data_IF_639679989894
#
_entry.id   IF_639679989894
#
_cell.length_a   1.000
_cell.length_b   1.000
_cell.length_c   1.000
_cell.angle_alpha   90.00
_cell.angle_beta   90.00
_cell.angle_gamma   90.00
#
_symmetry.space_group_name_H-M   'P 1'
#
loop_
_entity.id
_entity.type
_entity.pdbx_description
1 polymer ?
#
# COMPACT_ATOMS: atom_id res chain seq x y z
N UNK A 1 -0.35 29.62 -23.23
CA UNK A 1 0.07 28.70 -22.83
C UNK A 1 1.23 28.35 -21.66
N UNK A 2 0.72 29.43 -20.37
CA UNK A 2 1.54 29.73 -19.75
C UNK A 2 1.82 27.82 -19.23
N UNK A 3 2.87 27.71 -19.43
CA UNK A 3 4.08 26.31 -18.53
C UNK A 3 3.80 26.28 -17.12
N UNK A 4 2.84 26.50 -16.15
CA UNK A 4 3.14 26.17 -14.80
C UNK A 4 4.12 24.91 -14.86
N UNK A 5 5.60 25.90 -14.28
CA UNK A 5 6.34 24.52 -14.11
C UNK A 5 5.78 23.90 -12.85
N UNK A 6 5.56 22.74 -13.16
CA UNK A 6 5.07 21.99 -11.77
C UNK A 6 6.47 21.88 -11.35
N UNK A 7 6.31 22.10 -9.52
CA UNK A 7 7.60 22.04 -8.92
C UNK A 7 8.27 20.92 -8.85
N UNK A 8 9.46 20.91 -9.20
CA UNK A 8 10.47 19.54 -9.24
C UNK A 8 10.46 18.64 -8.06
N UNK A 9 10.00 18.67 -7.02
CA UNK A 9 10.10 18.34 -6.01
C UNK A 9 8.19 17.89 -5.34
N UNK A 10 7.54 18.52 -5.81
CA UNK A 10 5.36 17.78 -5.93
C UNK A 10 5.41 17.23 -7.13
N UNK A 11 4.46 16.49 -6.73
CA UNK A 11 3.52 15.67 -7.42
C UNK A 11 2.05 16.73 -7.90
N UNK A 12 1.98 16.67 -9.05
CA UNK A 12 0.68 17.60 -9.55
C UNK A 12 -0.25 16.82 -10.27
N UNK A 13 -1.11 15.76 -9.21
CA UNK A 13 -1.98 14.45 -9.89
C UNK A 13 -2.61 15.12 -10.80
N UNK A 14 -3.02 16.24 -10.80
CA UNK A 14 -4.45 16.88 -11.53
C UNK A 14 -3.62 17.27 -13.41
N UNK A 15 -2.68 17.69 -13.49
CA UNK A 15 -1.47 17.96 -14.45
C UNK A 15 -1.37 16.77 -14.91
N UNK A 16 -0.62 15.40 -14.34
CA UNK A 16 -0.27 14.56 -14.44
C UNK A 16 -1.90 13.57 -15.34
N UNK A 17 -2.85 13.66 -14.57
CA UNK A 17 -3.57 12.80 -14.86
C UNK A 17 -4.44 13.37 -16.22
N UNK A 18 -4.30 14.48 -16.38
CA UNK A 18 -4.59 15.25 -17.91
C UNK A 18 -3.55 15.05 -18.88
N UNK A 19 -2.06 14.70 -18.65
CA UNK A 19 -1.22 14.02 -19.87
C UNK A 19 -1.06 13.07 -19.98
N UNK A 20 -0.81 12.76 -18.90
CA UNK A 20 -1.14 10.85 -19.36
C UNK A 20 -2.15 10.69 -19.89
N UNK A 21 -3.47 10.82 -19.49
CA UNK A 21 -4.55 10.40 -20.75
C UNK A 21 -4.48 11.06 -21.83
N UNK A 22 -3.97 11.91 -22.46
CA UNK A 22 -3.47 12.14 -23.77
C UNK A 22 -2.75 11.58 -24.31
N UNK A 23 -1.58 11.31 -23.83
CA UNK A 23 -0.52 10.32 -24.20
C UNK A 23 -0.95 9.24 -24.47
N UNK A 24 -1.95 8.41 -23.57
CA UNK A 24 -2.21 6.97 -23.48
C UNK A 24 -3.18 6.94 -24.72
N UNK A 25 -4.21 8.21 -24.88
CA UNK A 25 -4.94 8.20 -25.95
C UNK A 25 -3.95 8.09 -27.16
N UNK A 26 -3.38 8.76 -26.99
CA UNK A 26 -1.90 8.81 -28.60
C UNK A 26 -1.54 7.75 -28.46
N UNK A 27 -1.22 7.28 -27.82
CA UNK A 27 -0.01 5.71 -27.78
C UNK A 27 -0.98 4.59 -28.52
N UNK A 28 -2.26 4.76 -27.52
CA UNK A 28 -3.45 3.42 -28.20
C UNK A 28 -3.79 3.48 -30.18
N UNK A 29 -3.85 4.89 -29.90
CA UNK A 29 -3.98 5.32 -31.76
C UNK A 29 -3.24 4.90 -32.35
N UNK A 30 -2.27 4.61 -32.08
CA UNK A 30 -0.85 4.67 -33.08
C UNK A 30 -0.39 3.00 -33.06
N UNK A 31 -0.66 2.59 -31.31
CA UNK A 31 -0.69 0.98 -31.16
C UNK A 31 -1.59 0.36 -32.40
N UNK A 32 -3.01 0.89 -32.58
CA UNK A 32 -3.98 0.43 -32.83
C UNK A 32 -3.45 -0.04 -34.55
N UNK A 33 -2.70 1.17 -35.31
CA UNK A 33 -2.87 1.35 -36.81
C UNK A 33 -0.81 0.50 -37.37
N UNK A 34 -0.85 -0.51 -36.35
CA UNK A 34 0.25 -1.58 -36.60
C UNK A 34 1.71 -1.17 -36.43
N UNK A 35 1.91 -0.14 -36.07
CA UNK A 35 3.28 0.96 -36.02
C UNK A 35 4.41 0.64 -35.22
N UNK A 36 3.02 -0.52 -34.29
CA UNK A 36 4.00 -1.29 -33.27
C UNK A 36 3.58 -2.24 -32.65
N UNK A 37 3.55 -3.52 -34.14
CA UNK A 37 3.38 -4.90 -34.38
C UNK A 37 3.75 -5.75 -33.93
N UNK A 38 4.89 -5.45 -33.88
CA UNK A 38 5.83 -6.21 -32.53
C UNK A 38 5.58 -6.57 -31.22
N UNK A 39 4.58 -5.54 -30.73
CA UNK A 39 3.80 -5.90 -29.51
C UNK A 39 2.57 -6.54 -29.78
N UNK A 40 2.27 -6.71 -30.98
CA UNK A 40 0.16 -7.09 -31.08
C UNK A 40 0.44 -8.55 -29.95
N UNK A 41 1.37 -9.31 -30.18
CA UNK A 41 1.19 -10.90 -29.50
C UNK A 41 1.09 -10.44 -28.27
N UNK A 42 2.06 -10.06 -27.76
CA UNK A 42 2.63 -10.31 -26.14
C UNK A 42 1.53 -9.30 -25.46
N UNK A 43 0.60 -8.29 -26.07
CA UNK A 43 -0.74 -7.76 -25.71
C UNK A 43 -1.82 -8.41 -25.88
N UNK A 44 -1.91 -9.24 -26.69
CA UNK A 44 -2.79 -10.53 -26.92
C UNK A 44 -2.75 -11.52 -25.91
N UNK A 45 -1.63 -11.84 -25.68
CA UNK A 45 -1.31 -12.53 -24.47
C UNK A 45 -1.27 -12.44 -22.80
N UNK A 46 -0.81 -10.88 -22.57
CA UNK A 46 -0.99 -10.27 -21.16
C UNK A 46 -2.71 -10.26 -21.36
N UNK A 47 -3.42 -9.96 -22.35
CA UNK A 47 -5.15 -9.71 -22.00
C UNK A 47 -5.43 -11.39 -21.79
N UNK A 48 -4.77 -12.44 -22.89
CA UNK A 48 -5.30 -13.84 -22.22
C UNK A 48 -4.83 -14.58 -20.87
N UNK A 49 -3.69 -14.22 -20.30
CA UNK A 49 -3.14 -14.54 -19.17
C UNK A 49 -3.87 -13.92 -18.03
N UNK A 50 -4.41 -12.25 -18.26
CA UNK A 50 -4.99 -11.67 -17.18
C UNK A 50 -6.54 -11.18 -17.06
N UNK A 51 -7.37 -12.30 -17.69
CA UNK A 51 -8.81 -11.95 -18.53
C UNK A 51 -9.12 -12.04 -16.94
N UNK A 52 -9.35 -12.87 -15.68
CA UNK A 52 -9.95 -13.36 -14.22
C UNK A 52 -10.10 -11.64 -13.96
N UNK A 53 -8.64 -10.47 -13.68
CA UNK A 53 -9.12 -9.66 -12.85
C UNK A 53 -9.19 -8.34 -14.45
N UNK A 54 -8.62 -8.34 -15.62
CA UNK A 54 -8.35 -7.40 -16.37
C UNK A 54 -9.25 -7.16 -16.95
N UNK A 55 -10.29 -8.08 -17.55
CA UNK A 55 -11.81 -8.19 -17.88
C UNK A 55 -12.54 -6.73 -17.45
N UNK A 56 -12.82 -7.34 -16.04
CA UNK A 56 -13.38 -6.85 -14.80
C UNK A 56 -13.03 -5.51 -14.53
N UNK A 57 -11.73 -4.75 -15.01
CA UNK A 57 -11.15 -3.51 -14.22
C UNK A 57 -11.34 -2.82 -15.45
N UNK A 58 -11.10 -3.63 -16.74
CA UNK A 58 -10.86 -2.75 -17.90
C UNK A 58 -12.57 -2.33 -18.21
N UNK A 59 -13.47 -3.07 -17.94
CA UNK A 59 -14.95 -2.43 -18.09
C UNK A 59 -15.59 -1.73 -16.90
N UNK A 60 -14.87 -1.91 -15.75
CA UNK A 60 -14.96 -1.02 -14.52
C UNK A 60 -14.48 0.54 -15.21
N UNK A 61 -13.60 0.14 -15.79
CA UNK A 61 -12.55 1.68 -15.85
C UNK A 61 -13.32 2.69 -17.20
N UNK A 62 -13.89 1.98 -17.93
CA UNK A 62 -14.56 2.48 -19.47
C UNK A 62 -15.83 2.95 -19.04
N UNK A 63 -16.92 1.99 -18.21
CA UNK A 63 -17.96 2.25 -17.47
C UNK A 63 -17.91 3.74 -16.37
N UNK A 64 -16.51 3.92 -15.84
CA UNK A 64 -16.19 4.93 -15.04
C UNK A 64 -16.13 6.56 -15.48
N UNK A 65 -15.18 6.50 -16.93
CA UNK A 65 -15.27 7.24 -17.08
C UNK A 65 -16.43 7.84 -18.45
N UNK A 66 -17.02 6.84 -18.64
CA UNK A 66 -18.29 7.30 -19.62
C UNK A 66 -18.91 7.97 -18.68
N UNK A 67 -19.54 7.68 -17.17
CA UNK A 67 -19.93 7.98 -16.50
C UNK A 67 -19.72 9.23 -15.44
N UNK A 68 -18.65 9.83 -15.90
CA UNK A 68 -18.17 11.14 -15.70
C UNK A 68 -17.23 10.89 -14.13
N UNK A 69 -16.72 9.83 -13.84
CA UNK A 69 -15.97 9.90 -13.01
C UNK A 69 -16.97 8.78 -11.88
N UNK A 70 -18.25 9.45 -11.35
CA UNK A 70 -19.16 8.78 -11.26
C UNK A 70 -18.63 7.79 -9.93
N UNK A 71 -18.82 7.15 -8.70
CA UNK A 71 -18.98 6.34 -8.42
C UNK A 71 -19.84 4.88 -8.72
N UNK A 72 -19.70 3.36 -8.84
CA UNK A 72 -20.21 3.04 -9.41
C UNK A 72 -21.57 2.30 -8.33
N UNK A 73 -21.71 2.92 -8.00
CA UNK A 73 -23.45 2.88 -7.22
C UNK A 73 -24.40 4.33 -8.15
N UNK A 74 -23.63 5.33 -8.36
CA UNK A 74 -24.20 5.96 -8.99
C UNK A 74 -24.23 5.91 -10.45
N UNK A 75 -23.86 4.47 -11.02
CA UNK A 75 -24.61 4.57 -12.86
C UNK A 75 -25.84 3.66 -12.41
N UNK A 76 -25.98 3.99 -14.16
CA UNK A 76 -27.25 3.06 -14.30
C UNK A 76 -27.55 1.72 -13.67
N UNK A 77 -28.81 1.88 -13.34
CA UNK A 77 -29.11 0.57 -12.57
C UNK A 77 -28.45 -0.73 -12.80
N UNK A 78 -28.94 -0.88 -14.82
CA UNK A 78 -28.26 -2.34 -15.17
C UNK A 78 -26.53 -2.46 -15.12
N UNK A 79 -25.76 -1.07 -15.18
CA UNK A 79 -24.50 -1.80 -15.35
C UNK A 79 -24.01 -1.79 -13.85
N UNK A 80 -24.97 -0.71 -13.09
CA UNK A 80 -24.32 -1.37 -11.60
C UNK A 80 -24.59 -2.56 -11.14
N UNK A 81 -26.01 -3.11 -11.48
CA UNK A 81 -25.77 -4.43 -10.65
C UNK A 81 -25.69 -5.72 -12.20
N UNK A 82 -25.03 -4.98 -13.13
CA UNK A 82 -23.88 -5.71 -13.59
C UNK A 82 -24.90 -6.70 -14.75
N UNK A 83 -25.96 -6.53 -15.20
CA UNK A 83 -27.01 -6.77 -15.85
C UNK A 83 -26.13 -7.80 -17.39
N UNK A 84 -25.61 -8.85 -17.56
CA UNK A 84 -25.59 -9.18 -18.92
C UNK A 84 -25.87 -8.95 -20.16
N UNK A 85 -26.82 -8.43 -20.42
CA UNK A 85 -26.90 -7.76 -21.54
C UNK A 85 -26.30 -6.31 -21.53
N UNK A 86 -26.56 -5.74 -20.52
CA UNK A 86 -25.93 -4.22 -20.50
C UNK A 86 -24.68 -4.15 -20.40
N UNK A 87 -24.01 -4.97 -19.83
CA UNK A 87 -22.76 -5.54 -20.13
C UNK A 87 -21.73 -5.71 -21.51
N UNK A 88 -22.86 -6.61 -22.05
CA UNK A 88 -22.42 -6.75 -23.56
C UNK A 88 -22.66 -5.73 -24.42
N UNK A 89 -23.71 -5.19 -24.48
CA UNK A 89 -23.96 -4.14 -25.16
C UNK A 89 -22.79 -2.94 -24.90
N UNK A 90 -22.69 -2.43 -23.71
CA UNK A 90 -21.68 -1.57 -23.54
C UNK A 90 -20.33 -1.91 -23.88
N UNK A 91 -19.98 -3.30 -23.61
CA UNK A 91 -18.55 -3.70 -24.07
C UNK A 91 -18.49 -3.49 -26.02
N UNK A 92 -19.63 -3.73 -26.66
CA UNK A 92 -19.45 -4.08 -27.96
C UNK A 92 -19.56 -2.53 -28.44
N UNK A 93 -19.90 -1.08 -27.64
CA UNK A 93 -20.08 0.34 -28.04
C UNK A 93 -19.07 0.93 -27.60
N UNK A 94 -17.92 0.22 -26.97
CA UNK A 94 -16.82 0.66 -26.11
C UNK A 94 -15.55 -0.38 -26.43
N UNK A 95 -15.63 -0.81 -27.16
CA UNK A 95 -14.47 -1.88 -27.50
C UNK A 95 -12.77 -1.18 -27.64
N UNK A 96 -12.99 -0.19 -28.24
CA UNK A 96 -11.52 0.61 -28.21
C UNK A 96 -11.61 1.22 -27.23
N UNK A 97 -12.27 1.48 -26.05
CA UNK A 97 -12.01 2.10 -24.60
C UNK A 97 -11.60 1.01 -23.83
N UNK A 98 -12.25 0.32 -23.65
CA UNK A 98 -11.89 -1.16 -23.16
C UNK A 98 -10.41 -1.56 -23.28
N UNK A 99 -10.11 -1.41 -25.08
CA UNK A 99 -8.66 -1.71 -25.50
C UNK A 99 -7.81 -1.08 -24.86
N UNK A 100 -8.11 0.26 -24.99
CA UNK A 100 -7.33 1.39 -24.50
C UNK A 100 -6.97 0.82 -22.48
N UNK A 101 -7.75 0.81 -21.82
CA UNK A 101 -7.56 0.33 -20.78
C UNK A 101 -6.45 -0.86 -20.56
N UNK A 102 -7.09 -1.71 -21.29
CA UNK A 102 -5.89 -2.97 -21.33
C UNK A 102 -4.61 -2.98 -21.82
N UNK A 103 -4.47 -1.96 -22.68
CA UNK A 103 -3.21 -1.23 -22.89
C UNK A 103 -2.62 -0.55 -22.50
N UNK A 104 -3.21 0.14 -21.36
CA UNK A 104 -2.32 1.01 -20.31
C UNK A 104 -1.83 -0.13 -19.30
N UNK A 105 -2.64 -0.97 -18.93
CA UNK A 105 -2.25 -2.50 -17.53
C UNK A 105 -0.96 -2.52 -18.67
N UNK A 106 -1.18 -3.77 -19.69
CA UNK A 106 -0.17 -4.00 -20.62
C UNK A 106 0.99 -2.95 -20.59
N UNK A 107 1.19 -2.15 -20.78
CA UNK A 107 2.45 -1.11 -20.33
C UNK A 107 3.01 -0.97 -19.03
N UNK A 108 2.07 -0.96 -18.36
CA UNK A 108 2.50 -1.05 -16.90
C UNK A 108 3.52 -2.08 -16.51
N UNK A 109 2.89 -3.31 -16.64
CA UNK A 109 3.54 -4.59 -16.24
C UNK A 109 4.23 -5.12 -16.59
N UNK A 110 4.54 -4.51 -18.25
CA UNK A 110 5.59 -4.85 -19.23
C UNK A 110 6.92 -4.03 -18.62
N UNK A 111 6.54 -3.16 -17.95
CA UNK A 111 7.52 -1.90 -17.65
C UNK A 111 8.17 -2.27 -16.33
N UNK A 112 7.21 -2.40 -15.28
CA UNK A 112 7.24 -3.32 -13.91
C UNK A 112 7.81 -4.53 -14.29
N UNK A 113 7.76 -5.16 -14.80
CA UNK A 113 8.91 -6.59 -14.78
C UNK A 113 10.36 -6.33 -15.67
N UNK A 114 10.52 -5.03 -15.92
CA UNK A 114 11.83 -4.59 -16.55
C UNK A 114 12.69 -4.02 -15.66
N UNK A 115 11.98 -3.34 -14.56
CA UNK A 115 12.34 -3.08 -13.10
C UNK A 115 12.68 -3.87 -12.63
N UNK A 116 11.66 -4.96 -12.30
CA UNK A 116 12.31 -6.01 -11.29
C UNK A 116 13.34 -7.06 -11.56
N UNK A 117 13.32 -7.41 -13.05
CA UNK A 117 14.57 -7.96 -13.66
C UNK A 117 15.67 -7.27 -13.45
N UNK A 118 16.08 -6.01 -13.63
CA UNK A 118 16.93 -5.20 -13.53
C UNK A 118 17.38 -5.28 -11.90
N UNK A 119 16.43 -5.03 -10.98
CA UNK A 119 16.66 -5.05 -9.59
C UNK A 119 17.23 -6.48 -9.07
N UNK A 120 16.54 -7.52 -9.67
CA UNK A 120 17.41 -8.95 -9.53
C UNK A 120 18.52 -9.29 -9.97
N UNK A 121 18.82 -8.95 -10.99
CA UNK A 121 20.12 -8.69 -11.83
C UNK A 121 21.33 -8.29 -11.08
N UNK A 122 20.87 -7.27 -10.28
CA UNK A 122 21.42 -6.33 -8.77
C UNK A 122 21.32 -7.34 -7.67
N UNK A 123 20.64 -8.37 -7.39
CA UNK A 123 20.68 -8.94 -5.80
C UNK A 123 19.67 -8.14 -5.13
N UNK A 124 18.84 -6.79 -5.56
CA UNK A 124 17.78 -6.28 -5.04
C UNK A 124 16.34 -6.86 -4.90
N UNK A 125 16.29 -7.24 -3.57
CA UNK A 125 14.57 -7.38 -3.90
C UNK A 125 13.46 -6.58 -3.42
N UNK A 126 12.25 -6.93 -4.00
CA UNK A 126 11.20 -5.55 -3.47
C UNK A 126 10.35 -6.29 -2.88
N UNK A 127 10.22 -5.02 -1.88
CA UNK A 127 8.52 -5.06 -0.86
C UNK A 127 7.72 -4.11 -1.47
N UNK A 128 6.36 -5.25 -1.63
CA UNK A 128 5.36 -4.15 -1.63
C UNK A 128 4.67 -4.56 -0.65
N UNK A 129 3.15 -3.64 -0.89
CA UNK A 129 2.47 -3.06 -0.10
C UNK A 129 0.97 -3.92 -0.33
N UNK A 130 -0.03 -4.14 0.46
CA UNK A 130 -1.29 -3.97 -0.02
C UNK A 130 -2.08 -4.08 1.57
N UNK A 131 -2.94 -2.56 1.15
CA UNK A 131 -3.97 -2.48 1.81
C UNK A 131 -4.82 -3.84 2.37
N UNK A 132 -5.52 -3.67 3.61
CA UNK A 132 -6.38 -5.09 3.82
C UNK A 132 -7.41 -4.78 3.22
N UNK A 133 -8.38 -3.85 3.41
CA UNK A 133 -9.60 -3.25 2.64
C UNK A 133 -9.46 -2.96 1.30
N UNK A 134 -10.49 -3.67 0.28
CA UNK A 134 -10.41 -2.71 -0.78
C UNK A 134 -11.45 -1.19 -0.66
N UNK A 135 -10.91 -0.18 -1.25
CA UNK A 135 -12.13 1.01 -1.72
C UNK A 135 -13.51 0.53 -2.16
N UNK A 136 -14.53 1.09 -1.78
CA UNK A 136 -15.63 0.79 -2.45
C UNK A 136 -15.88 1.01 -3.61
N UNK A 137 -15.24 2.19 -3.88
CA UNK A 137 -15.43 2.11 -5.70
C UNK A 137 -14.38 1.92 -6.46
N UNK A 138 -14.43 0.33 -6.45
CA UNK A 138 -13.46 -0.02 -6.97
C UNK A 138 -14.09 -1.37 -7.54
N UNK A 139 -13.00 -2.10 -8.68
CA UNK A 139 -13.26 -3.13 -9.63
C UNK A 139 -13.66 -4.12 -8.73
N UNK A 140 -13.07 -4.37 -7.74
CA UNK A 140 -13.41 -5.59 -7.34
C UNK A 140 -14.66 -5.57 -6.28
N UNK A 141 -15.09 -4.27 -5.78
CA UNK A 141 -16.35 -4.57 -5.07
C UNK A 141 -17.63 -4.43 -6.15
N UNK A 142 -17.78 -3.70 -7.24
CA UNK A 142 -18.31 -3.78 -7.93
C UNK A 142 -18.31 -5.47 -8.93
N UNK A 143 -17.39 -6.06 -8.78
CA UNK A 143 -17.10 -7.13 -9.83
C UNK A 143 -18.00 -8.13 -8.95
N UNK A 144 -18.00 -8.51 -7.41
CA UNK A 144 -17.48 -9.38 -6.40
C UNK A 144 -18.07 -8.45 -5.61
N UNK A 145 -19.64 -8.18 -5.06
CA UNK A 145 -20.69 -7.89 -4.58
C UNK A 145 -20.73 -8.80 -3.23
N UNK A 146 -20.93 -10.03 -3.50
CA UNK A 146 -21.15 -10.49 -2.46
C UNK A 146 -19.94 -10.82 -1.49
N UNK A 147 -18.91 -10.39 -1.65
CA UNK A 147 -17.69 -10.49 -1.00
C UNK A 147 -17.65 -9.67 0.37
N UNK A 148 -18.61 -8.29 0.27
CA UNK A 148 -18.50 -7.75 0.96
C UNK A 148 -20.05 -7.42 1.83
N UNK A 149 -19.96 -6.82 2.55
CA UNK A 149 -20.93 -6.33 3.39
C UNK A 149 -21.89 -5.39 3.58
N UNK A 150 -22.22 -5.41 1.92
CA UNK A 150 -23.05 -4.63 1.16
C UNK A 150 -24.67 -5.26 1.23
N UNK A 151 -25.80 -3.85 1.42
CA UNK A 151 -27.21 -3.97 1.06
C UNK A 151 -27.93 -4.70 0.10
N UNK A 152 -29.34 -4.99 -0.39
CA UNK A 152 -29.28 -5.03 -1.37
C UNK A 152 -29.20 -3.97 -2.74
N UNK A 153 -29.43 -2.84 -2.15
CA UNK A 153 -28.80 -1.54 -3.28
C UNK A 153 -27.11 -1.62 -3.55
N UNK A 154 -26.46 -2.12 -2.83
CA UNK A 154 -24.61 -2.81 -3.08
C UNK A 154 -24.63 -1.39 -2.16
N UNK A 155 -25.10 -0.53 -1.34
CA UNK A 155 -24.44 0.34 -0.24
C UNK A 155 -23.88 -0.70 0.82
N UNK A 156 -22.80 0.23 1.63
CA UNK A 156 -22.09 -0.59 2.16
C UNK A 156 -23.05 -0.37 3.63
N UNK A 157 -22.93 -1.54 4.09
CA UNK A 157 -23.83 -1.42 5.96
C UNK A 157 -22.96 -1.30 7.31
N UNK A 158 -21.75 -1.68 6.70
CA UNK A 158 -20.44 -1.15 7.64
C UNK A 158 -19.08 -1.09 6.87
N UNK A 159 -18.55 0.33 7.52
CA UNK A 159 -17.43 0.83 7.34
C UNK A 159 -15.94 0.10 8.27
N UNK A 160 -15.17 0.32 7.65
CA UNK A 160 -13.58 -0.08 8.24
C UNK A 160 -13.33 1.19 8.82
N UNK A 161 -12.36 1.09 10.28
CA UNK A 161 -11.43 2.01 10.37
C UNK A 161 -10.83 1.40 11.57
N UNK A 162 -10.81 2.09 12.98
CA UNK A 162 -10.20 2.05 13.88
C UNK A 162 -10.74 3.00 15.60
N UNK A 163 -10.92 2.27 16.86
CA UNK A 163 -11.62 2.83 17.77
C UNK A 163 -10.75 3.70 17.93
N UNK A 164 -11.28 4.83 18.77
CA UNK A 164 -10.75 5.86 19.45
C UNK A 164 -9.59 5.19 20.39
N UNK A 165 -8.16 5.51 20.20
CA UNK A 165 -7.37 5.80 20.75
C UNK A 165 -6.19 6.81 21.20
N UNK A 166 -5.38 7.19 22.28
CA UNK A 166 -4.55 8.39 22.58
C UNK A 166 -3.93 9.19 21.85
N UNK A 167 -4.44 8.82 20.58
CA UNK A 167 -3.73 9.48 19.48
C UNK A 167 -5.10 10.25 18.54
N UNK A 168 -6.06 9.46 18.32
CA UNK A 168 -7.23 9.94 17.80
C UNK A 168 -8.46 9.80 18.72
N UNK A 169 -8.87 11.15 19.34
CA UNK A 169 -10.28 10.95 20.49
C UNK A 169 -11.36 10.18 19.45
N UNK A 170 -11.55 10.47 18.19
CA UNK A 170 -12.66 9.49 17.55
C UNK A 170 -12.48 8.08 17.03
N UNK A 171 -11.61 8.20 16.86
CA UNK A 171 -10.82 6.92 16.25
C UNK A 171 -10.59 7.69 14.47
N UNK A 172 -10.68 5.99 13.81
CA UNK A 172 -10.17 6.79 12.50
C UNK A 172 -11.45 6.05 11.50
N UNK A 173 -12.34 6.86 10.51
CA UNK A 173 -13.33 6.38 9.79
C UNK A 173 -12.66 5.86 8.44
N UNK A 174 -12.43 4.88 7.73
CA UNK A 174 -11.82 4.68 6.06
C UNK A 174 -12.63 4.74 5.07
N UNK A 175 -13.79 4.25 5.91
CA UNK A 175 -14.74 4.65 4.29
C UNK A 175 -14.60 3.42 3.44
N UNK A 176 -13.72 2.00 3.81
CA UNK A 176 -13.33 1.22 2.58
C UNK A 176 -14.76 0.15 3.48
N UNK A 177 -15.49 -0.59 2.32
CA UNK A 177 -16.68 -1.19 2.60
C UNK A 177 -15.97 -2.92 3.56
N UNK A 178 -16.36 -4.09 4.81
CA UNK A 178 -15.85 -4.74 5.51
C UNK A 178 -16.63 -5.72 4.82
N UNK A 179 -15.55 -6.84 4.32
CA UNK A 179 -15.47 -7.94 3.92
C UNK A 179 -16.40 -8.97 4.68
N UNK A 180 -17.05 -9.92 3.70
CA UNK A 180 -18.25 -10.76 4.10
C UNK A 180 -17.44 -12.38 4.30
N UNK A 181 -16.47 -12.39 5.50
CA UNK A 181 -15.80 -13.36 5.42
C UNK A 181 -16.39 -15.09 5.83
N UNK A 182 -17.79 -14.68 6.05
CA UNK A 182 -18.58 -16.03 5.89
C UNK A 182 -18.54 -16.69 4.27
N UNK A 183 -18.85 -15.56 3.34
CA UNK A 183 -19.08 -16.30 2.09
C UNK A 183 -17.52 -16.45 1.46
N UNK A 184 -16.43 -15.66 1.76
CA UNK A 184 -14.52 -15.56 1.52
C UNK A 184 -14.31 -17.42 1.78
N UNK A 185 -14.84 -17.90 3.25
CA UNK A 185 -14.78 -19.06 3.47
C UNK A 185 -15.11 -20.19 2.86
N UNK A 186 -16.84 -20.17 2.45
CA UNK A 186 -17.44 -20.83 1.67
C UNK A 186 -16.56 -21.18 0.13
N UNK A 187 -16.18 -19.92 -0.57
CA UNK A 187 -15.23 -19.88 -1.37
C UNK A 187 -14.00 -20.30 -1.07
N UNK A 188 -13.68 -20.88 0.09
CA UNK A 188 -12.19 -21.46 0.00
C UNK A 188 -10.91 -20.16 -0.13
N UNK A 189 -11.95 -19.11 0.11
CA UNK A 189 -10.67 -17.96 -0.06
C UNK A 189 -10.06 -17.79 -1.54
N UNK A 190 -10.88 -17.98 -2.56
CA UNK A 190 -10.59 -17.64 -4.21
C UNK A 190 -10.19 -16.46 -4.25
N UNK A 191 -10.70 -15.16 -3.58
CA UNK A 191 -10.51 -13.75 -4.11
C UNK A 191 -9.42 -13.59 -3.63
N UNK A 192 -9.03 -14.11 -2.31
CA UNK A 192 -7.55 -13.30 -1.47
C UNK A 192 -6.48 -14.52 -2.26
N UNK A 193 -6.45 -15.67 -2.55
CA UNK A 193 -5.32 -16.22 -2.90
C UNK A 193 -5.14 -15.41 -4.28
N UNK A 194 -6.04 -15.00 -4.91
CA UNK A 194 -5.81 -14.63 -6.63
C UNK A 194 -5.19 -13.11 -6.42
N UNK A 195 -5.95 -12.39 -5.21
CA UNK A 195 -5.03 -11.51 -4.92
C UNK A 195 -3.67 -11.66 -4.81
N UNK A 196 -3.18 -12.28 -3.97
CA UNK A 196 -1.95 -12.53 -3.22
C UNK A 196 -1.36 -12.73 -4.18
N UNK A 197 -1.57 -13.91 -5.10
CA UNK A 197 -1.06 -14.35 -6.02
C UNK A 197 -0.45 -13.46 -7.17
N UNK A 198 -1.36 -12.41 -7.53
CA UNK A 198 -1.15 -11.46 -8.10
C UNK A 198 0.01 -10.40 -7.75
N UNK A 199 0.30 -10.28 -5.99
CA UNK A 199 1.05 -9.46 -5.22
C UNK A 199 2.13 -10.00 -5.80
N UNK A 200 2.80 -11.21 -5.56
CA UNK A 200 4.08 -11.95 -5.57
C UNK A 200 4.39 -11.92 -6.77
N UNK A 201 3.29 -11.87 -8.07
CA UNK A 201 4.13 -11.49 -8.97
C UNK A 201 4.96 -10.43 -9.52
N UNK A 202 4.74 -9.29 -8.92
CA UNK A 202 5.05 -7.94 -8.96
C UNK A 202 6.22 -7.95 -7.44
N UNK A 203 5.82 -8.81 -6.78
CA UNK A 203 7.15 -8.33 -5.28
C UNK A 203 7.37 -9.35 -5.14
N UNK A 204 8.23 -9.49 -4.09
CA UNK A 204 9.56 -10.76 -3.59
C UNK A 204 8.55 -10.90 -1.98
N UNK A 205 8.65 -9.61 -1.42
CA UNK A 205 7.68 -9.96 -0.27
C UNK A 205 6.41 -9.06 0.06
N UNK A 206 5.44 -8.94 0.96
CA UNK A 206 4.35 -8.74 0.83
C UNK A 206 4.14 -7.68 2.02
N UNK A 207 4.09 -6.45 2.56
CA UNK A 207 3.40 -6.30 3.87
C UNK A 207 2.07 -6.12 3.66
N UNK A 208 1.42 -6.46 4.31
CA UNK A 208 -0.16 -6.66 4.59
C UNK A 208 -0.22 -5.73 5.36
N UNK A 209 -0.73 -4.80 5.31
CA UNK A 209 -1.61 -3.25 6.13
C UNK A 209 -2.46 -3.84 7.04
N UNK A 210 -2.84 -3.63 8.12
CA UNK A 210 -3.79 -3.56 9.27
C UNK A 210 -3.69 -4.89 9.27
N UNK A 211 -2.89 -5.99 9.39
CA UNK A 211 -2.88 -7.19 9.58
C UNK A 211 -3.67 -7.79 10.92
N UNK A 212 -3.79 -6.83 12.18
CA UNK A 212 -4.63 -7.47 13.37
C UNK A 212 -5.76 -7.55 12.67
N UNK A 213 -6.12 -6.65 11.43
CA UNK A 213 -7.94 -7.02 10.99
C UNK A 213 -8.17 -8.48 10.19
N UNK A 214 -7.32 -9.20 9.98
CA UNK A 214 -7.60 -10.64 10.05
C UNK A 214 -7.81 -11.51 11.23
N UNK A 215 -7.29 -11.30 12.54
CA UNK A 215 -8.03 -11.75 13.96
C UNK A 215 -8.89 -11.21 14.12
N UNK A 216 -9.37 -9.56 14.51
CA UNK A 216 -10.61 -9.52 14.59
C UNK A 216 -10.28 -7.52 13.48
N UNK A 217 -11.27 -7.15 13.28
CA UNK A 217 -11.61 -5.64 12.57
C UNK A 217 -12.89 -4.84 13.56
N UNK A 218 -12.74 -3.58 13.07
CA UNK A 218 -13.48 -2.52 13.68
C UNK A 218 -14.32 -2.36 12.50
N UNK A 219 -15.43 -2.68 13.09
CA UNK A 219 -16.89 -2.76 12.07
C UNK A 219 -17.69 -1.55 12.74
N UNK A 220 -17.50 -0.10 12.07
CA UNK A 220 -18.82 1.10 12.23
C UNK A 220 -19.85 0.60 11.64
N UNK A 221 -20.91 0.92 12.12
CA UNK A 221 -22.58 0.61 11.21
C UNK A 221 -22.74 2.10 10.32
N UNK A 222 -22.97 2.08 9.00
CA UNK A 222 -23.27 2.66 7.98
C UNK A 222 -23.92 4.04 8.35
N UNK A 223 -23.93 5.21 8.21
CA UNK A 223 -24.50 5.96 8.81
C UNK A 223 -23.92 7.26 9.69
N UNK A 224 -22.82 6.25 10.77
CA UNK A 224 -22.25 7.16 11.68
C UNK A 224 -21.04 8.68 11.39
N UNK A 225 -20.97 9.19 12.04
CA UNK A 225 -19.74 10.16 11.49
C UNK A 225 -18.67 10.04 11.87
N UNK A 226 -18.16 9.35 12.75
CA UNK A 226 -16.82 8.85 13.26
C UNK A 226 -17.20 7.43 13.64
N UNK A 227 -15.51 6.82 13.74
CA UNK A 227 -15.54 5.60 13.73
C UNK A 227 -15.65 5.11 15.51
N UNK A 228 -16.08 6.13 16.59
CA UNK A 228 -16.50 6.08 18.17
C UNK A 228 -17.67 5.00 18.40
N UNK A 229 -19.00 4.60 17.40
CA UNK A 229 -19.89 3.56 17.95
C UNK A 229 -19.86 2.57 16.97
N UNK A 230 -18.34 1.93 16.78
CA UNK A 230 -18.21 0.46 16.16
C UNK A 230 -17.92 -0.58 17.05
N UNK A 231 -17.83 -2.24 16.55
CA UNK A 231 -17.40 -2.86 17.88
C UNK A 231 -16.46 -3.66 16.90
N UNK A 232 -15.48 -4.85 17.72
CA UNK A 232 -14.79 -6.00 17.48
C UNK A 232 -15.54 -6.72 16.87
N UNK A 233 -15.26 -7.12 15.58
CA UNK A 233 -15.79 -8.58 15.02
C UNK A 233 -14.64 -9.27 14.76
N UNK A 234 -14.66 -10.69 15.17
CA UNK A 234 -13.59 -11.74 13.99
C UNK A 234 -13.79 -11.63 13.03
N UNK A 235 -12.17 -11.55 12.49
CA UNK A 235 -11.72 -12.06 11.17
C UNK A 235 -11.24 -13.48 10.98
N UNK A 236 -10.70 -14.03 9.63
CA UNK A 236 -10.79 -15.63 9.48
C UNK A 236 -9.60 -15.72 9.89
N UNK A 237 -8.38 -15.13 10.70
CA UNK A 237 -7.40 -15.84 11.37
C UNK A 237 -6.67 -16.55 10.04
N UNK A 238 -6.11 -17.57 11.66
CA UNK A 238 -5.26 -19.41 10.86
C UNK A 238 -6.09 -19.48 9.33
N UNK A 239 -7.88 -19.55 9.45
CA UNK A 239 -8.28 -20.15 8.17
C UNK A 239 -8.00 -19.75 6.29
N UNK A 240 -7.71 -18.40 6.76
CA UNK A 240 -7.17 -17.38 5.66
C UNK A 240 -5.89 -18.40 5.14
N UNK A 241 -5.24 -17.85 5.95
CA UNK A 241 -3.39 -17.60 5.89
C UNK A 241 -3.26 -19.13 5.69
N UNK A 242 -3.94 -20.72 6.01
CA UNK A 242 -3.62 -21.63 5.89
C UNK A 242 -4.17 -21.79 4.53
N UNK A 243 -5.08 -21.40 3.77
CA UNK A 243 -5.62 -21.53 2.50
C UNK A 243 -5.09 -20.90 1.41
N UNK A 244 -4.23 -19.72 2.11
CA UNK A 244 -3.15 -18.77 1.38
C UNK A 244 -1.95 -20.00 1.46
N UNK A 245 -1.50 -20.30 2.28
CA UNK A 245 0.06 -21.29 2.40
C UNK A 245 -0.83 -22.86 1.35
N UNK A 246 -1.47 -23.26 1.78
CA UNK A 246 -2.06 -24.38 0.49
C UNK A 246 -1.95 -24.34 -0.95
N UNK A 247 -2.35 -23.06 -1.16
CA UNK A 247 -2.55 -22.77 -2.61
C UNK A 247 -1.21 -22.11 -3.45
N UNK A 248 -0.39 -21.45 -2.79
CA UNK A 248 0.71 -20.57 -3.00
C UNK A 248 2.16 -21.16 -2.41
N UNK A 249 2.47 -21.92 -1.15
CA UNK A 249 3.33 -22.55 -0.97
C UNK A 249 3.71 -21.46 0.64
N UNK A 250 5.19 -21.13 0.25
CA UNK A 250 6.02 -20.30 1.09
C UNK A 250 5.28 -18.67 0.90
N UNK A 251 4.93 -18.03 1.66
CA UNK A 251 4.21 -16.58 1.97
C UNK A 251 5.32 -15.92 2.91
N UNK A 252 5.62 -15.13 1.90
CA UNK A 252 6.88 -13.48 2.62
C UNK A 252 6.09 -12.69 2.46
N UNK A 253 5.81 -12.82 4.03
CA UNK A 253 4.67 -11.59 4.23
C UNK A 253 5.36 -11.06 5.20
N UNK A 254 4.87 -9.85 5.68
CA UNK A 254 5.35 -8.80 6.50
C UNK A 254 3.81 -8.36 7.24
N UNK A 255 3.72 -8.51 8.56
CA UNK A 255 2.25 -8.28 9.36
C UNK A 255 2.76 -6.87 9.59
N UNK A 256 1.99 -6.02 9.55
CA UNK A 256 1.95 -4.64 9.98
C UNK A 256 0.87 -4.78 11.04
N UNK A 257 1.85 -4.75 12.19
CA UNK A 257 1.17 -5.09 13.36
C UNK A 257 1.57 -3.62 14.34
N UNK A 258 1.30 -2.72 14.10
CA UNK A 258 1.43 -1.11 14.88
C UNK A 258 0.26 -0.75 15.49
N UNK A 259 0.40 0.08 16.43
CA UNK A 259 -0.80 0.56 17.08
C UNK A 259 -1.01 -0.63 18.11
N UNK A 260 -2.78 0.06 18.14
CA UNK A 260 -3.18 -1.46 19.06
C UNK A 260 -3.38 -3.16 19.17
N UNK A 261 -1.98 -3.13 19.66
CA UNK A 261 -2.00 -4.90 19.35
C UNK A 261 -2.82 -6.04 20.63
N UNK A 262 -3.22 -6.70 20.27
CA UNK A 262 -3.77 -7.83 21.00
C UNK A 262 -2.88 -8.97 21.32
N UNK A 263 -2.89 -9.88 22.85
CA UNK A 263 -1.50 -11.05 22.27
C UNK A 263 -2.67 -12.18 21.21
N UNK A 264 -3.90 -12.09 20.89
CA UNK A 264 -4.37 -12.69 20.17
C UNK A 264 -3.83 -12.25 18.25
N UNK A 265 -3.70 -11.28 18.32
CA UNK A 265 -2.98 -10.55 17.38
C UNK A 265 -1.34 -11.29 16.90
N UNK A 266 -0.67 -10.96 17.98
CA UNK A 266 0.61 -11.82 18.13
C UNK A 266 0.61 -13.07 18.07
N UNK A 267 -0.08 -13.78 18.53
CA UNK A 267 -0.26 -15.26 18.43
C UNK A 267 -0.30 -15.55 16.86
N UNK A 268 -1.50 -15.26 16.46
CA UNK A 268 -1.74 -15.17 14.62
C UNK A 268 -0.47 -15.31 13.83
N UNK A 269 0.56 -13.93 14.31
CA UNK A 269 1.25 -13.36 13.28
C UNK A 269 2.74 -14.42 13.55
N UNK A 270 2.59 -14.77 14.90
CA UNK A 270 4.13 -15.53 15.09
C UNK A 270 3.96 -17.15 15.03
N UNK A 271 2.66 -17.18 15.27
CA UNK A 271 2.33 -18.92 15.04
C UNK A 271 1.82 -18.97 13.18
N UNK A 272 1.99 -18.28 12.40
CA UNK A 272 2.43 -17.84 11.03
C UNK A 272 3.69 -17.81 10.74
N UNK A 273 4.33 -17.36 11.70
CA UNK A 273 6.00 -17.14 11.39
C UNK A 273 5.91 -16.09 10.12
N UNK A 274 4.94 -14.57 10.67
CA UNK A 274 5.89 -13.75 9.66
C UNK A 274 6.42 -12.89 10.93
N UNK A 275 7.37 -11.91 10.22
CA UNK A 275 7.72 -10.74 10.74
C UNK A 275 6.92 -9.86 11.34
N UNK A 276 6.96 -8.90 12.51
CA UNK A 276 6.19 -8.07 12.95
C UNK A 276 7.22 -6.78 11.74
N UNK A 277 6.85 -5.39 12.76
CA UNK A 277 7.15 -3.96 11.98
C UNK A 277 7.76 -3.35 13.56
N UNK A 278 8.76 -2.66 13.41
CA UNK A 278 8.99 -1.90 14.54
C UNK A 278 9.62 -0.50 13.91
N UNK A 279 9.39 0.85 14.60
CA UNK A 279 9.18 2.31 14.25
C UNK A 279 9.96 2.93 15.61
N UNK A 280 10.87 3.28 14.98
CA UNK A 280 12.20 3.83 15.91
C UNK A 280 11.64 5.37 16.49
N UNK A 281 11.06 6.08 15.88
CA UNK A 281 9.94 7.24 15.87
C UNK A 281 9.01 7.17 17.28
N UNK A 282 8.34 5.64 17.48
CA UNK A 282 7.04 5.71 18.09
C UNK A 282 7.94 5.50 19.77
N UNK A 283 9.24 5.06 19.63
CA UNK A 283 10.04 4.76 20.79
C UNK A 283 9.95 5.74 21.75
N UNK A 284 9.89 6.72 21.83
CA UNK A 284 10.36 7.97 21.96
C UNK A 284 9.39 9.22 22.77
N UNK A 285 7.81 8.96 22.36
CA UNK A 285 7.21 9.48 22.94
C UNK A 285 6.18 8.97 24.38
N UNK A 286 6.35 7.65 24.58
CA UNK A 286 6.04 7.03 25.92
C UNK A 286 7.31 7.27 26.51
N UNK A 287 6.59 7.56 28.06
CA UNK A 287 8.12 8.19 29.17
C UNK A 287 7.76 7.13 29.98
N UNK A 288 8.16 5.58 28.77
CA UNK A 288 8.54 4.34 29.70
C UNK A 288 8.90 3.55 28.81
N UNK A 289 9.67 2.30 28.84
CA UNK A 289 10.52 1.05 28.12
C UNK A 289 9.51 0.46 27.43
N UNK A 290 9.33 0.61 26.16
CA UNK A 290 8.35 -0.05 25.37
C UNK A 290 8.88 -0.99 23.77
N UNK A 291 7.76 -1.63 23.66
CA UNK A 291 8.38 -2.54 22.24
C UNK A 291 9.24 -1.99 21.29
N UNK A 292 8.79 -0.51 20.80
CA UNK A 292 9.36 0.29 20.06
C UNK A 292 11.08 0.63 19.91
N UNK A 293 11.64 -0.04 21.16
CA UNK A 293 12.76 0.51 21.20
C UNK A 293 13.51 -0.50 20.82
N UNK A 294 14.84 -0.42 20.52
CA UNK A 294 15.60 -1.16 19.53
C UNK A 294 16.11 -2.36 20.42
N UNK A 295 16.28 -2.51 21.77
CA UNK A 295 17.16 -3.16 22.59
C UNK A 295 15.97 -4.36 23.10
N UNK A 296 14.73 -4.26 22.37
CA UNK A 296 13.43 -4.91 22.97
C UNK A 296 12.96 -5.37 21.63
N UNK A 297 13.61 -5.33 20.62
CA UNK A 297 13.07 -5.84 19.04
C UNK A 297 13.16 -7.63 18.95
N UNK A 298 12.63 -8.44 18.91
CA UNK A 298 12.75 -9.74 18.76
C UNK A 298 13.72 -9.77 17.51
N UNK A 299 13.86 -10.54 16.76
CA UNK A 299 15.23 -10.74 15.88
C UNK A 299 14.31 -10.91 14.36
N UNK A 300 13.34 -11.35 14.44
CA UNK A 300 11.74 -11.45 13.44
C UNK A 300 10.88 -10.45 13.36
N UNK A 301 11.77 -9.24 13.09
CA UNK A 301 10.74 -7.96 13.01
C UNK A 301 11.73 -7.53 11.79
N UNK A 302 10.95 -6.37 11.08
CA UNK A 302 11.14 -5.17 10.15
C UNK A 302 11.74 -3.75 11.05
N UNK A 303 12.77 -3.44 10.63
CA UNK A 303 12.66 -1.93 11.93
C UNK A 303 12.80 -0.56 10.78
N UNK A 304 12.45 0.16 11.26
CA UNK A 304 12.09 1.22 9.94
C UNK A 304 12.38 2.40 10.85
N UNK A 305 13.34 3.92 10.50
CA UNK A 305 13.41 4.95 11.30
C UNK A 305 12.08 5.38 11.21
N UNK A 306 10.93 5.80 10.21
CA UNK A 306 9.34 6.02 10.30
C UNK A 306 9.34 5.16 8.70
N UNK A 307 7.71 5.20 8.39
CA UNK A 307 7.26 4.92 7.22
C UNK A 307 6.51 6.20 6.48
N UNK A 308 5.87 6.30 5.70
CA UNK A 308 5.37 7.15 4.99
C UNK A 308 4.25 7.93 6.08
N UNK A 309 3.62 7.25 6.63
CA UNK A 309 2.82 8.25 7.73
C UNK A 309 3.21 8.71 8.64
N UNK A 310 4.70 8.36 8.97
CA UNK A 310 5.36 9.32 9.58
C UNK A 310 6.04 10.29 8.87
N UNK A 311 5.95 11.34 9.86
CA UNK A 311 7.48 12.48 9.94
C UNK A 311 8.57 12.17 8.97
N UNK A 312 9.11 12.87 8.77
CA UNK A 312 10.59 12.65 8.29
C UNK A 312 11.34 12.78 10.12
N UNK A 313 12.42 11.88 9.98
CA UNK A 313 12.97 12.27 11.68
C UNK A 313 13.09 13.41 11.76
N UNK A 314 13.68 14.59 11.02
CA UNK A 314 14.23 15.71 11.37
C UNK A 314 12.70 16.77 11.64
N UNK A 315 11.28 16.25 10.96
CA UNK A 315 10.55 16.79 11.20
C UNK A 315 9.64 16.58 12.50
N UNK A 316 9.48 15.29 12.50
CA UNK A 316 9.75 14.52 14.03
C UNK A 316 10.65 14.93 15.09
N UNK A 317 11.78 15.62 15.22
CA UNK A 317 12.26 15.81 16.11
C UNK A 317 12.50 16.84 16.77
N UNK A 318 11.49 17.97 15.65
CA UNK A 318 11.11 19.08 15.89
C UNK A 318 9.96 19.81 16.13
N UNK A 319 9.38 18.52 15.88
CA UNK A 319 7.85 18.86 16.65
C UNK A 319 7.16 17.43 18.05
N UNK A 320 8.55 16.99 18.08
CA UNK A 320 8.68 15.99 19.45
C UNK A 320 8.29 17.25 20.48
N UNK A 321 8.11 16.86 21.30
CA UNK A 321 7.88 17.37 23.09
C UNK A 321 9.23 16.85 23.86
N UNK A 322 9.36 18.27 24.33
CA UNK A 322 11.23 18.78 24.81
C UNK A 322 11.31 16.86 25.59
N UNK A 323 10.83 16.50 26.42
CA UNK A 323 10.61 15.46 27.05
C UNK A 323 11.36 14.40 25.46
N UNK A 324 10.35 13.68 24.86
CA UNK A 324 10.72 13.11 24.04
C UNK A 324 12.08 13.43 22.84
N UNK A 325 12.27 14.62 22.78
CA UNK A 325 13.63 15.25 21.71
C UNK A 325 14.74 14.44 22.64
N UNK A 326 14.91 14.92 24.04
CA UNK A 326 15.68 14.42 24.87
C UNK A 326 16.39 13.18 24.92
N UNK A 327 14.97 12.35 25.17
CA UNK A 327 15.20 11.12 25.15
C UNK A 327 15.93 10.41 23.59
N UNK A 328 15.15 10.91 23.03
CA UNK A 328 15.61 10.59 21.30
C UNK A 328 17.38 10.72 21.09
N UNK A 329 17.86 11.78 21.46
CA UNK A 329 18.85 12.35 21.66
C UNK A 329 19.77 11.94 22.65
N UNK A 330 19.45 11.26 23.84
CA UNK A 330 20.29 10.45 24.36
C UNK A 330 20.40 8.93 24.13
N UNK A 331 19.45 8.52 23.77
CA UNK A 331 19.13 7.13 22.97
C UNK A 331 20.03 6.89 21.86
N UNK A 332 20.10 7.36 21.03
CA UNK A 332 20.93 7.53 19.92
C UNK A 332 22.32 8.32 19.64
N UNK A 333 22.78 9.21 20.76
CA UNK A 333 23.80 9.51 21.66
C UNK A 333 24.07 10.60 19.73
N UNK A 334 22.88 11.49 19.50
CA UNK A 334 23.05 12.25 18.67
C UNK A 334 23.04 13.44 18.53
N UNK A 335 22.66 13.90 17.91
CA UNK A 335 22.46 15.46 17.99
C UNK A 335 21.47 15.99 16.87
N UNK A 336 20.60 17.40 17.03
CA UNK A 336 19.88 17.74 16.05
C UNK A 336 20.34 17.93 15.04
N UNK A 337 21.79 18.20 14.39
CA UNK A 337 22.57 18.45 13.08
C UNK A 337 22.94 16.53 12.37
N UNK A 338 22.67 15.81 13.24
CA UNK A 338 23.29 14.65 12.83
C UNK A 338 22.14 13.83 12.72
N UNK A 339 20.44 14.05 13.44
CA UNK A 339 19.58 12.99 14.19
C UNK A 339 19.06 12.06 12.96
N UNK A 340 19.29 11.95 11.53
CA UNK A 340 18.42 11.09 10.80
C UNK A 340 19.36 10.18 10.19
N UNK A 341 20.49 10.35 10.56
CA UNK A 341 21.90 9.38 10.37
C UNK A 341 22.13 8.41 11.36
N UNK A 342 21.66 9.26 12.85
CA UNK A 342 22.02 8.53 13.92
C UNK A 342 20.59 7.67 13.99
N UNK A 343 19.66 7.90 13.55
CA UNK A 343 18.53 7.30 13.63
C UNK A 343 18.53 5.54 13.12
N UNK A 344 18.90 6.20 11.21
CA UNK A 344 19.28 5.06 10.41
C UNK A 344 20.62 4.63 11.23
N UNK A 345 21.77 4.72 11.95
CA UNK A 345 22.44 3.93 12.58
C UNK A 345 21.93 2.90 13.46
N UNK A 346 21.05 3.74 14.65
CA UNK A 346 20.09 2.95 15.56
C UNK A 346 19.43 2.15 15.06
N UNK A 347 18.77 1.99 13.94
CA UNK A 347 17.45 0.62 13.30
C UNK A 347 18.40 -0.15 12.73
N UNK A 348 19.96 0.45 12.04
CA UNK A 348 20.81 -0.78 11.49
C UNK A 348 21.67 -1.44 12.36
N UNK A 349 21.53 -0.76 13.73
CA UNK A 349 22.77 -1.70 14.70
C UNK A 349 21.69 -2.19 15.58
N UNK A 350 20.46 -2.22 15.32
CA UNK A 350 19.49 -3.37 15.99
C UNK A 350 19.36 -4.76 15.60
N UNK A 351 18.66 -5.58 16.27
CA UNK A 351 18.65 -6.92 16.06
C UNK A 351 17.66 -7.54 14.74
N UNK A 352 17.04 -6.52 14.45
CA UNK A 352 15.74 -6.86 13.03
C UNK A 352 16.39 -7.82 11.96
N UNK A 353 16.00 -8.69 11.75
CA UNK A 353 16.41 -9.17 10.32
C UNK A 353 16.39 -8.07 9.04
N UNK A 354 15.24 -7.32 9.32
CA UNK A 354 15.59 -5.73 8.17
C UNK A 354 15.35 -4.87 8.33
N UNK A 355 16.39 -3.85 8.28
CA UNK A 355 16.16 -2.58 8.53
C UNK A 355 15.85 -1.65 6.94
N UNK A 356 15.19 -0.98 7.31
CA UNK A 356 14.65 -0.15 6.77
C UNK A 356 14.36 1.94 6.77
N UNK A 357 14.66 2.80 6.25
CA UNK A 357 14.69 3.94 6.64
C UNK A 357 14.35 4.75 5.13
N UNK A 358 13.21 5.79 4.87
CA UNK A 358 13.06 6.85 3.77
C UNK A 358 14.09 6.98 3.39
N UNK A 359 13.90 7.30 2.12
CA UNK A 359 15.12 8.23 1.18
C UNK A 359 15.14 9.58 1.59
N UNK A 360 13.91 10.21 2.26
CA UNK A 360 14.23 11.55 3.08
C UNK A 360 14.94 11.75 4.24
N UNK A 361 14.73 10.45 4.75
CA UNK A 361 16.00 10.29 5.92
C UNK A 361 17.38 10.33 5.36
N UNK A 362 17.57 9.75 4.87
CA UNK A 362 18.99 9.45 3.70
C UNK A 362 19.66 10.81 3.49
N UNK A 363 18.64 12.05 3.02
CA UNK A 363 18.82 13.29 2.48
C UNK A 363 18.55 14.10 3.76
N UNK A 364 18.25 13.37 4.96
CA UNK A 364 17.64 14.26 6.13
C UNK A 364 16.74 15.34 5.96
N UNK A 365 16.19 15.57 4.93
CA UNK A 365 14.95 16.57 4.67
C UNK A 365 14.27 16.72 6.21
N UNK A 366 13.33 17.93 6.41
CA UNK A 366 12.38 18.21 7.19
C UNK A 366 10.54 17.68 6.79
N UNK A 367 9.44 18.43 7.28
CA UNK A 367 8.37 17.95 7.48
C UNK A 367 8.02 18.32 6.10
N UNK A 368 8.40 19.03 5.21
CA UNK A 368 8.21 19.28 3.62
C UNK A 368 8.44 18.38 3.05
N UNK A 369 8.79 17.59 3.01
CA UNK A 369 9.34 15.61 2.74
C UNK A 369 8.38 14.78 2.95
N UNK A 370 6.99 15.18 4.40
CA UNK A 370 6.38 14.44 4.43
C UNK A 370 5.69 13.62 3.21
N UNK A 371 5.52 12.04 3.48
CA UNK A 371 4.83 11.30 2.39
C UNK A 371 3.22 11.61 2.21
N UNK A 372 2.68 11.07 3.83
CA UNK A 372 1.62 10.75 3.92
C UNK A 372 1.50 11.84 5.39
N UNK A 373 0.25 11.69 5.92
CA UNK A 373 -0.20 12.30 7.40
C UNK A 373 -1.76 11.60 7.44
N UNK A 374 -1.76 10.83 8.22
CA UNK A 374 -2.88 10.41 7.88
C UNK A 374 -4.01 10.58 8.85
N UNK A 375 -5.28 10.27 8.34
CA UNK A 375 -6.34 11.23 8.41
C UNK A 375 -7.03 12.75 7.82
N UNK A 376 -5.69 13.23 7.28
CA UNK A 376 -5.76 14.31 6.41
C UNK A 376 -6.06 14.14 5.24
N UNK A 377 -7.30 14.75 4.22
CA UNK A 377 -7.23 14.61 3.10
C UNK A 377 -6.39 15.82 2.15
N UNK A 378 -5.99 15.17 1.31
CA UNK A 378 -5.64 16.48 -0.10
C UNK A 378 -3.92 16.80 0.84
N UNK A 379 -3.21 17.26 -0.29
CA UNK A 379 -1.88 17.87 -0.45
C UNK A 379 -0.44 16.61 0.04
N UNK A 380 -0.81 15.19 0.20
CA UNK A 380 -0.25 14.56 0.49
C UNK A 380 0.19 13.53 -0.58
N UNK A 381 0.87 12.31 -0.96
CA UNK A 381 1.59 11.80 -1.54
C UNK A 381 2.34 12.23 -2.84
N UNK A 382 2.86 13.81 -2.46
CA UNK A 382 3.03 14.69 -3.46
C UNK A 382 4.34 14.50 -3.59
N UNK A 383 5.41 14.22 -2.45
CA UNK A 383 7.09 14.73 -2.07
C UNK A 383 7.21 13.66 -3.55
N UNK A 384 8.60 14.24 -4.06
CA UNK A 384 9.37 13.86 -5.30
C UNK A 384 11.18 13.88 -4.92
N UNK A 385 11.49 13.05 -4.94
CA UNK A 385 12.87 12.79 -5.06
C UNK A 385 13.48 13.54 -6.27
N UNK A 386 14.40 14.45 -6.22
CA UNK A 386 15.31 14.81 -6.95
C UNK A 386 16.17 14.34 -7.68
N UNK A 387 16.40 14.57 -9.21
CA UNK A 387 16.92 13.44 -10.11
C UNK A 387 18.26 13.68 -9.40
N UNK A 388 19.31 12.93 -8.91
CA UNK A 388 20.66 13.15 -8.57
C UNK A 388 20.64 13.31 -7.28
N UNK A 389 19.56 12.85 -5.91
CA UNK A 389 19.45 13.35 -4.92
C UNK A 389 20.28 12.38 -3.92
N UNK A 390 20.38 11.61 -4.56
CA UNK A 390 21.25 10.27 -3.70
C UNK A 390 22.82 10.45 -4.14
N UNK A 391 23.75 11.08 -3.69
CA UNK A 391 24.70 11.21 -4.17
C UNK A 391 26.11 9.86 -3.74
N UNK A 392 26.89 9.79 -3.82
CA UNK A 392 28.12 8.38 -4.01
C UNK A 392 28.56 8.75 -2.91
N UNK A 393 28.26 9.74 -1.95
CA UNK A 393 28.67 10.10 -0.40
C UNK A 393 27.29 9.67 0.52
N UNK A 394 26.49 9.81 0.06
CA UNK A 394 25.36 8.87 1.04
C UNK A 394 25.59 7.20 0.61
N UNK A 395 25.68 7.08 -0.72
CA UNK A 395 25.91 5.65 -1.14
C UNK A 395 26.95 4.85 -0.24
N UNK A 396 28.32 5.58 0.01
CA UNK A 396 29.51 5.03 0.85
C UNK A 396 29.12 5.13 1.89
N UNK A 397 28.28 6.18 2.43
CA UNK A 397 28.00 5.88 3.83
C UNK A 397 27.10 5.29 4.73
N UNK A 398 26.04 4.73 3.45
CA UNK A 398 25.20 3.78 4.08
C UNK A 398 26.26 2.29 3.74
N UNK A 399 26.93 2.20 2.74
CA UNK A 399 27.82 1.10 2.78
C UNK A 399 28.83 0.73 3.79
N UNK A 400 28.96 2.24 4.43
CA UNK A 400 30.00 1.54 5.71
C UNK A 400 28.89 1.37 6.53
N UNK A 401 28.04 1.54 7.30
CA UNK A 401 27.16 1.43 7.63
C UNK A 401 26.74 0.21 7.61
N UNK A 402 26.36 -0.37 6.89
CA UNK A 402 25.98 -1.73 6.18
C UNK A 402 27.19 -2.65 6.98
N UNK A 403 28.39 -2.81 6.26
CA UNK A 403 28.98 -2.52 6.39
C UNK A 403 29.60 -3.04 8.48
N UNK A 404 29.73 -1.95 9.03
CA UNK A 404 29.36 -2.40 10.18
C UNK A 404 29.01 -3.11 11.18
N UNK A 405 27.86 -3.08 10.45
CA UNK A 405 26.35 -3.79 11.32
C UNK A 405 26.15 -5.09 10.56
N UNK A 406 27.06 -5.81 9.80
CA UNK A 406 26.97 -7.47 8.76
C UNK A 406 25.44 -7.23 8.40
N UNK A 407 25.38 -5.95 7.32
CA UNK A 407 24.02 -6.06 6.60
C UNK A 407 24.28 -6.01 5.25
N UNK A 408 25.64 -5.98 4.66
CA UNK A 408 26.14 -6.62 3.70
C UNK A 408 25.64 -7.42 2.88
N UNK A 409 25.00 -7.77 1.85
CA UNK A 409 24.95 -8.98 1.46
C UNK A 409 26.34 -9.76 1.18
N UNK A 410 26.31 -11.11 1.08
CA UNK A 410 27.62 -11.78 1.00
C UNK A 410 28.61 -11.95 2.25
N UNK A 411 28.56 -11.98 3.92
CA UNK A 411 29.22 -12.25 4.15
C UNK A 411 29.21 -13.36 5.14
#
# INVERSE_FOLDING_TARGET
MNSSSVSSECIDYAGLFAINSYLMDTAWCLFKTNVFQQFQSDFGLFCAINAVWLDDYALFAAIKETEHYHAWNEWPQELRFRKRSALSRFSLDHVDHIGRVKFSQFLFFSQWQALKDYAHAHGVNIIGDIPIFAAYDSADVWAHPELFMLDYEGLPTHFAGVPPDYFTATGQLWGNPLYNWPVHAKQNYAWWIERVRHSFRLVDALRIDHFRGFEAYWAVPAGEPTAEHGRWEKGPGYTLFNALKGALGELPIIAEDLGFITPEVIDLRDGLGFPGMRILQFAFEPEEDNPDYPHNYPQHCIAYTGTHDNDTSTGWLESASPAARARALAYTNGSPRSFCWDMIRTVWASPACIAVAPAQDLLALGSEARMNFPGRQNGYWTWRMRENALSADIARRLRSLSETYFRVSGV
#
